data_IF_990124418621
#
_entry.id   IF_990124418621
#
_cell.length_a   1.000
_cell.length_b   1.000
_cell.length_c   1.000
_cell.angle_alpha   90.00
_cell.angle_beta   90.00
_cell.angle_gamma   90.00
#
_symmetry.space_group_name_H-M   'P 1'
#
loop_
_entity.id
_entity.type
_entity.pdbx_description
1 polymer ?
#
# COMPACT_ATOMS: atom_id res chain seq x y z
N UNK A 1 -29.11 -26.16 -10.93
CA UNK A 1 -28.67 -26.48 -11.04
C UNK A 1 -26.34 -25.79 -11.38
N UNK A 2 -26.80 -25.24 -12.13
CA UNK A 2 -25.80 -24.30 -12.20
C UNK A 2 -25.31 -23.09 -10.55
N UNK A 3 -26.40 -23.11 -9.97
CA UNK A 3 -26.68 -22.21 -8.53
C UNK A 3 -26.05 -23.19 -7.25
N UNK A 4 -25.42 -24.36 -7.48
CA UNK A 4 -25.60 -25.33 -6.81
C UNK A 4 -26.69 -26.33 -5.96
N UNK A 5 -27.77 -26.21 -6.74
CA UNK A 5 -28.78 -27.30 -6.15
C UNK A 5 -28.93 -28.68 -6.81
N UNK A 6 -28.77 -29.65 -5.68
CA UNK A 6 -29.01 -30.68 -6.25
C UNK A 6 -29.88 -31.06 -6.90
N UNK A 7 -29.82 -32.36 -7.91
CA UNK A 7 -31.11 -32.98 -8.63
C UNK A 7 -32.43 -33.53 -8.26
N UNK A 8 -32.31 -33.14 -6.23
CA UNK A 8 -33.55 -33.53 -6.23
C UNK A 8 -34.22 -32.69 -5.78
N UNK A 9 -33.04 -31.48 -5.25
CA UNK A 9 -34.19 -30.09 -5.29
C UNK A 9 -34.71 -29.50 -6.08
N UNK A 10 -33.86 -29.13 -7.47
CA UNK A 10 -34.68 -29.25 -8.33
C UNK A 10 -35.42 -29.53 -8.62
N UNK A 11 -35.75 -30.87 -9.09
CA UNK A 11 -36.47 -32.02 -9.05
C UNK A 11 -37.75 -31.56 -7.76
N UNK A 12 -38.00 -31.13 -6.92
CA UNK A 12 -38.92 -30.95 -5.96
C UNK A 12 -39.13 -29.48 -6.38
N UNK A 13 -38.65 -28.58 -6.96
CA UNK A 13 -38.78 -27.49 -6.91
C UNK A 13 -39.61 -26.96 -7.98
N UNK A 14 -39.82 -28.05 -8.83
CA UNK A 14 -40.19 -27.89 -10.54
C UNK A 14 -41.04 -28.93 -10.57
N UNK A 15 -41.38 -29.74 -9.65
CA UNK A 15 -42.46 -30.75 -9.58
C UNK A 15 -42.59 -31.89 -10.40
N UNK A 16 -40.79 -32.34 -10.73
CA UNK A 16 -40.41 -33.73 -12.10
C UNK A 16 -39.57 -34.31 -11.29
N UNK A 17 -39.40 -35.89 -11.48
CA UNK A 17 -38.64 -36.86 -11.25
C UNK A 17 -36.77 -36.35 -11.42
N UNK A 18 -36.69 -36.85 -9.57
CA UNK A 18 -34.72 -36.83 -10.19
C UNK A 18 -34.36 -37.07 -11.34
N UNK A 19 -34.79 -38.39 -12.27
CA UNK A 19 -34.36 -38.96 -13.44
C UNK A 19 -34.40 -38.11 -14.39
N UNK A 20 -35.52 -36.82 -14.21
CA UNK A 20 -36.18 -36.71 -15.66
C UNK A 20 -35.19 -35.64 -15.65
N UNK A 21 -35.17 -34.80 -14.01
CA UNK A 21 -33.33 -33.80 -14.39
C UNK A 21 -32.29 -34.02 -14.67
N UNK A 22 -31.94 -35.16 -13.97
CA UNK A 22 -30.87 -35.64 -14.41
C UNK A 22 -30.68 -36.01 -16.18
N UNK A 23 -31.85 -36.22 -16.50
CA UNK A 23 -31.54 -36.72 -18.52
C UNK A 23 -31.57 -35.45 -19.23
N UNK A 24 -32.48 -34.10 -18.28
CA UNK A 24 -32.13 -32.86 -18.72
C UNK A 24 -30.68 -32.20 -19.02
N UNK A 25 -29.73 -32.64 -17.54
CA UNK A 25 -28.88 -32.17 -17.73
C UNK A 25 -27.82 -32.87 -18.53
N UNK A 26 -27.79 -34.36 -18.60
CA UNK A 26 -27.26 -34.93 -19.64
C UNK A 26 -27.65 -34.24 -21.62
N UNK A 27 -28.68 -34.02 -21.60
CA UNK A 27 -29.19 -33.34 -22.91
C UNK A 27 -28.36 -32.05 -23.11
N UNK A 28 -28.58 -31.13 -21.81
CA UNK A 28 -27.71 -30.06 -21.92
C UNK A 28 -26.52 -29.83 -22.23
N UNK A 29 -25.63 -31.25 -21.69
CA UNK A 29 -24.28 -30.96 -21.77
C UNK A 29 -23.31 -30.91 -20.31
N UNK A 30 -24.50 -30.66 -19.59
CA UNK A 30 -23.73 -31.06 -18.33
C UNK A 30 -23.36 -32.05 -17.09
N UNK A 31 -22.26 -32.11 -17.02
CA UNK A 31 -21.83 -33.70 -16.43
C UNK A 31 -21.83 -33.07 -14.69
N UNK A 32 -22.34 -34.58 -14.10
CA UNK A 32 -22.10 -34.03 -12.95
C UNK A 32 -20.74 -34.76 -11.76
N UNK A 33 -20.30 -33.90 -11.28
CA UNK A 33 -19.20 -34.66 -10.44
C UNK A 33 -19.71 -34.94 -9.13
N UNK A 34 -19.40 -36.13 -8.73
CA UNK A 34 -19.24 -37.27 -7.67
C UNK A 34 -18.34 -36.45 -6.56
N UNK A 35 -18.95 -36.33 -5.25
CA UNK A 35 -18.40 -35.78 -4.34
C UNK A 35 -18.07 -36.83 -3.72
N UNK A 36 -16.94 -37.51 -2.88
CA UNK A 36 -17.21 -38.25 -1.58
C UNK A 36 -18.40 -38.10 -1.10
N UNK A 37 -18.69 -39.60 -0.18
CA UNK A 37 -19.60 -39.96 0.17
C UNK A 37 -21.19 -39.70 -0.69
N UNK A 38 -20.92 -39.84 -1.97
CA UNK A 38 -22.43 -39.30 -2.57
C UNK A 38 -23.23 -38.49 -2.68
N UNK A 39 -22.39 -37.16 -2.72
CA UNK A 39 -22.73 -36.12 -2.30
C UNK A 39 -22.40 -35.39 -3.81
N UNK A 40 -23.29 -34.83 -4.66
CA UNK A 40 -22.91 -34.07 -5.53
C UNK A 40 -22.32 -32.77 -5.40
N UNK A 41 -20.98 -32.17 -6.14
CA UNK A 41 -20.31 -31.36 -5.80
C UNK A 41 -20.48 -29.78 -6.73
N UNK A 42 -20.04 -30.11 -7.62
CA UNK A 42 -20.67 -29.19 -8.55
C UNK A 42 -21.09 -29.92 -10.39
N UNK A 43 -21.20 -29.02 -10.41
CA UNK A 43 -22.04 -29.42 -12.45
C UNK A 43 -20.93 -28.97 -13.15
N UNK A 44 -20.15 -29.30 -14.21
CA UNK A 44 -19.64 -28.67 -15.42
C UNK A 44 -20.08 -28.86 -16.76
N UNK A 45 -20.11 -27.93 -17.23
CA UNK A 45 -20.23 -27.82 -18.49
C UNK A 45 -19.73 -28.76 -19.70
N UNK A 46 -20.42 -29.36 -20.54
CA UNK A 46 -19.58 -30.49 -21.33
C UNK A 46 -18.49 -29.23 -22.37
N UNK A 47 -18.68 -28.28 -22.80
CA UNK A 47 -18.12 -27.39 -23.64
C UNK A 47 -17.57 -26.22 -22.91
N UNK A 48 -15.76 -26.72 -22.51
CA UNK A 48 -15.13 -25.83 -22.03
C UNK A 48 -14.77 -24.66 -23.02
N UNK A 49 -14.57 -23.50 -22.54
CA UNK A 49 -14.02 -22.88 -23.29
C UNK A 49 -11.99 -22.48 -23.93
N UNK A 50 -11.68 -22.21 -24.66
CA UNK A 50 -10.59 -22.30 -25.46
C UNK A 50 -9.79 -21.70 -23.99
N UNK A 51 -8.93 -22.33 -23.50
CA UNK A 51 -8.05 -22.08 -22.12
C UNK A 51 -7.03 -20.51 -22.54
N UNK A 52 -7.23 -19.77 -22.02
CA UNK A 52 -6.59 -18.02 -22.23
C UNK A 52 -5.10 -18.42 -22.30
N UNK A 53 -4.10 -18.03 -23.24
CA UNK A 53 -3.10 -17.95 -23.08
C UNK A 53 -2.40 -18.07 -21.98
N UNK A 54 -1.13 -18.83 -21.35
CA UNK A 54 -0.54 -18.83 -19.92
C UNK A 54 0.82 -17.84 -20.28
N UNK A 55 0.54 -16.39 -19.66
CA UNK A 55 1.60 -15.99 -19.58
C UNK A 55 1.91 -15.72 -17.88
N UNK A 56 3.24 -15.71 -17.72
CA UNK A 56 4.07 -15.56 -15.96
C UNK A 56 4.31 -17.31 -15.32
N UNK A 57 5.03 -17.23 -14.47
CA UNK A 57 5.83 -18.12 -13.89
C UNK A 57 5.04 -18.99 -12.81
N UNK A 58 5.04 -20.29 -13.09
CA UNK A 58 4.31 -21.36 -12.37
C UNK A 58 2.48 -21.32 -12.09
N UNK A 59 2.09 -21.03 -13.28
CA UNK A 59 0.90 -21.39 -12.24
C UNK A 59 -0.28 -22.67 -12.96
N UNK A 60 -0.93 -22.97 -11.59
CA UNK A 60 -1.32 -24.03 -11.27
C UNK A 60 -2.25 -24.53 -11.87
N UNK A 61 -2.57 -25.78 -12.66
CA UNK A 61 -3.97 -26.41 -13.17
C UNK A 61 -5.46 -25.29 -12.59
N UNK A 62 -6.05 -25.25 -14.25
CA UNK A 62 -7.54 -24.47 -13.17
C UNK A 62 -8.38 -25.57 -13.37
N UNK A 63 -9.70 -25.54 -13.07
CA UNK A 63 -10.68 -26.78 -13.30
C UNK A 63 -11.01 -26.89 -14.89
N UNK A 64 -10.85 -26.08 -15.48
CA UNK A 64 -10.78 -26.13 -17.24
C UNK A 64 -10.04 -26.93 -17.85
N UNK A 65 -8.85 -26.54 -17.22
CA UNK A 65 -7.28 -27.18 -17.40
C UNK A 65 -7.62 -29.01 -16.83
N UNK A 66 -7.92 -29.30 -15.72
CA UNK A 66 -8.34 -30.61 -15.19
C UNK A 66 -9.41 -31.08 -15.72
N UNK A 67 -10.19 -30.75 -16.51
CA UNK A 67 -11.65 -31.44 -17.33
C UNK A 67 -10.45 -31.38 -18.83
N UNK A 68 -10.34 -31.07 -19.31
CA UNK A 68 -9.32 -31.53 -20.34
C UNK A 68 -8.05 -32.27 -20.65
N UNK A 69 -8.02 -32.68 -18.96
CA UNK A 69 -6.80 -34.02 -18.85
C UNK A 69 -7.70 -35.07 -18.80
N UNK A 70 -9.35 -34.69 -17.91
CA UNK A 70 -10.12 -36.16 -18.13
C UNK A 70 -10.15 -36.04 -19.02
N UNK A 71 -11.03 -35.23 -19.64
CA UNK A 71 -11.47 -36.04 -21.22
C UNK A 71 -10.26 -36.88 -22.28
N UNK A 72 -9.15 -36.07 -22.44
CA UNK A 72 -7.80 -36.52 -23.31
C UNK A 72 -7.48 -38.13 -22.57
N UNK A 73 -7.72 -38.44 -21.12
CA UNK A 73 -7.54 -39.69 -20.24
C UNK A 73 -8.53 -40.45 -21.07
N UNK A 74 -9.74 -40.44 -20.99
CA UNK A 74 -11.03 -40.83 -21.35
C UNK A 74 -10.55 -41.34 -23.09
N UNK A 75 -9.97 -40.36 -23.68
CA UNK A 75 -9.25 -40.62 -24.82
C UNK A 75 -8.55 -41.43 -25.36
N UNK A 76 -7.93 -42.31 -24.53
CA UNK A 76 -6.61 -42.86 -24.21
C UNK A 76 -5.57 -42.24 -24.60
N UNK A 77 -5.02 -40.76 -24.31
CA UNK A 77 -3.96 -40.19 -24.83
C UNK A 77 -2.82 -40.08 -23.57
N UNK A 78 -1.95 -40.48 -24.45
CA UNK A 78 -0.75 -40.39 -23.09
C UNK A 78 -0.47 -39.42 -22.46
N UNK A 79 0.09 -38.90 -21.48
CA UNK A 79 0.96 -38.20 -20.72
C UNK A 79 1.55 -36.96 -21.26
N UNK A 80 2.26 -37.32 -22.32
CA UNK A 80 2.91 -36.37 -23.28
C UNK A 80 2.26 -35.47 -23.90
N UNK A 81 1.43 -36.26 -24.59
CA UNK A 81 0.62 -35.86 -25.76
C UNK A 81 -0.56 -34.99 -25.07
N UNK A 82 -0.91 -35.44 -23.71
CA UNK A 82 -1.74 -34.55 -22.66
C UNK A 82 -0.99 -32.39 -22.68
N UNK A 83 0.11 -33.18 -22.25
CA UNK A 83 1.06 -32.02 -21.84
C UNK A 83 1.30 -31.08 -23.11
N UNK A 84 1.38 -31.50 -24.15
CA UNK A 84 1.14 -30.65 -25.35
C UNK A 84 0.42 -29.95 -25.55
N UNK A 85 -0.36 -30.74 -25.33
CA UNK A 85 -1.96 -30.16 -25.92
C UNK A 85 -2.59 -29.06 -24.86
N UNK A 86 -2.36 -28.82 -23.49
CA UNK A 86 -1.97 -27.92 -22.50
C UNK A 86 -1.37 -27.33 -22.48
N UNK A 87 0.26 -27.26 -23.17
CA UNK A 87 1.33 -26.11 -22.96
C UNK A 87 1.79 -26.28 -21.86
N UNK A 88 1.88 -27.70 -21.05
CA UNK A 88 2.79 -27.76 -19.78
C UNK A 88 3.49 -28.58 -20.09
N UNK A 89 4.63 -29.21 -19.27
CA UNK A 89 5.78 -29.79 -18.88
C UNK A 89 5.08 -31.08 -18.44
N UNK A 90 5.60 -32.42 -19.61
CA UNK A 90 4.91 -33.62 -18.71
C UNK A 90 5.10 -33.97 -17.03
N UNK A 91 5.82 -33.63 -16.70
CA UNK A 91 6.05 -33.77 -14.91
C UNK A 91 4.71 -32.96 -14.39
N UNK A 92 4.07 -32.24 -14.62
CA UNK A 92 3.02 -31.26 -14.01
C UNK A 92 2.20 -32.75 -14.59
N UNK A 93 1.62 -33.05 -15.79
CA UNK A 93 0.86 -33.95 -15.57
C UNK A 93 0.85 -35.22 -14.84
N UNK A 94 1.99 -35.29 -14.86
CA UNK A 94 2.51 -36.97 -14.16
C UNK A 94 2.37 -36.64 -12.65
N UNK A 95 2.84 -35.74 -12.36
CA UNK A 95 2.24 -35.29 -10.60
C UNK A 95 0.65 -35.02 -10.14
N UNK A 96 0.17 -33.93 -10.77
CA UNK A 96 -1.34 -33.78 -11.13
C UNK A 96 -2.35 -35.33 -11.04
N UNK A 97 -1.88 -36.23 -11.64
CA UNK A 97 -2.19 -37.64 -11.49
C UNK A 97 -1.57 -38.47 -10.35
N UNK A 98 -0.82 -38.58 -9.85
CA UNK A 98 -0.06 -38.69 -9.11
C UNK A 98 -0.84 -38.62 -7.86
N UNK A 99 -1.13 -36.75 -7.30
CA UNK A 99 -1.76 -36.54 -6.34
C UNK A 99 -3.32 -37.16 -6.38
N UNK A 100 -4.01 -37.01 -7.71
CA UNK A 100 -5.51 -36.86 -7.92
C UNK A 100 -6.04 -37.75 -7.90
N UNK A 101 -5.21 -39.35 -8.95
CA UNK A 101 -6.08 -39.90 -9.23
C UNK A 101 -6.05 -41.07 -7.79
N UNK A 102 -7.91 -41.50 -7.92
CA UNK A 102 -8.05 -42.45 -6.39
C UNK A 102 -7.40 -43.83 -6.89
N UNK A 103 -6.78 -44.42 -6.31
CA UNK A 103 -6.49 -45.91 -6.39
C UNK A 103 -7.44 -46.48 -5.36
N UNK A 104 -8.42 -46.91 -5.97
CA UNK A 104 -9.50 -47.64 -5.47
C UNK A 104 -8.27 -49.33 -4.69
N UNK A 105 -8.28 -49.36 -3.24
CA UNK A 105 -7.99 -50.44 -3.04
C UNK A 105 -7.69 -52.16 -3.00
N UNK A 106 -6.96 -52.46 -2.96
CA UNK A 106 -6.51 -54.15 -3.40
C UNK A 106 -7.75 -54.83 -2.77
N UNK A 107 -8.72 -54.61 -2.98
CA UNK A 107 -10.07 -55.42 -2.60
C UNK A 107 -10.88 -55.69 -3.30
N UNK A 108 -10.57 -56.08 -4.88
CA UNK A 108 -11.43 -57.32 -5.64
C UNK A 108 -10.86 -58.32 -6.13
N UNK A 109 -10.86 -59.40 -6.05
CA UNK A 109 -10.49 -60.68 -6.16
C UNK A 109 -10.51 -61.24 -7.56
N UNK A 110 -10.94 -60.00 -8.76
CA UNK A 110 -11.45 -60.33 -10.14
C UNK A 110 -10.49 -59.35 -10.48
N UNK A 111 -9.22 -59.96 -11.36
CA UNK A 111 -8.31 -59.61 -11.94
C UNK A 111 -8.59 -58.85 -13.10
N UNK A 112 -9.44 -57.99 -12.91
CA UNK A 112 -9.40 -56.47 -14.23
C UNK A 112 -8.20 -55.58 -13.65
N UNK A 113 -7.90 -54.86 -15.17
CA UNK A 113 -6.86 -53.46 -14.71
C UNK A 113 -7.57 -52.73 -13.58
N UNK A 114 -6.96 -51.98 -12.34
CA UNK A 114 -7.19 -50.77 -11.60
C UNK A 114 -7.97 -49.96 -12.68
N UNK A 115 -8.96 -49.79 -12.66
CA UNK A 115 -9.27 -48.01 -13.11
C UNK A 115 -9.43 -47.24 -12.01
N UNK A 116 -8.19 -46.70 -12.45
CA UNK A 116 -7.33 -45.31 -11.75
C UNK A 116 -8.15 -44.49 -12.68
N UNK A 117 -9.49 -43.96 -12.05
CA UNK A 117 -10.49 -42.95 -12.70
C UNK A 117 -9.79 -41.34 -12.03
N UNK A 118 -9.24 -40.77 -13.05
CA UNK A 118 -9.15 -39.27 -12.77
C UNK A 118 -10.45 -38.23 -12.78
N UNK A 119 -10.54 -37.57 -12.05
CA UNK A 119 -11.75 -37.00 -11.70
C UNK A 119 -11.24 -35.36 -11.56
N UNK A 120 -11.49 -34.65 -12.82
CA UNK A 120 -11.49 -33.26 -12.60
C UNK A 120 -11.87 -32.24 -11.51
N UNK A 121 -12.96 -32.68 -11.14
CA UNK A 121 -13.96 -31.53 -9.85
C UNK A 121 -13.59 -32.54 -8.48
N UNK A 122 -12.96 -33.69 -8.22
CA UNK A 122 -12.53 -33.51 -6.91
C UNK A 122 -10.87 -33.62 -7.32
N UNK A 123 -10.53 -33.72 -8.11
CA UNK A 123 -8.95 -33.16 -8.24
C UNK A 123 -9.16 -31.42 -7.98
N UNK A 124 -9.96 -30.79 -8.54
CA UNK A 124 -10.16 -29.36 -7.76
C UNK A 124 -10.48 -28.91 -6.76
N UNK A 125 -10.88 -29.38 -6.20
CA UNK A 125 -11.47 -29.93 -4.45
C UNK A 125 -10.50 -29.99 -3.66
N UNK A 126 -10.22 -31.22 -4.36
CA UNK A 126 -8.98 -31.68 -2.90
C UNK A 126 -7.52 -30.75 -3.25
N UNK A 127 -7.79 -30.00 -4.21
CA UNK A 127 -6.39 -28.76 -4.54
C UNK A 127 -7.15 -27.62 -3.72
N UNK A 128 -8.27 -26.93 -3.90
CA UNK A 128 -8.85 -26.10 -3.18
C UNK A 128 -8.86 -26.70 -1.76
N UNK A 129 -9.13 -27.72 -1.24
CA UNK A 129 -9.27 -28.23 0.18
C UNK A 129 -7.38 -27.98 1.02
N UNK A 130 -6.90 -28.59 0.18
CA UNK A 130 -5.25 -28.21 0.21
C UNK A 130 -4.74 -26.98 0.59
N UNK A 131 -5.20 -26.04 -0.57
CA UNK A 131 -4.68 -24.53 -0.19
C UNK A 131 -5.86 -23.63 1.10
N UNK A 132 -6.98 -24.62 1.48
CA UNK A 132 -7.62 -23.94 2.28
C UNK A 132 -6.70 -24.32 3.95
N UNK A 133 -6.18 -25.05 3.49
CA UNK A 133 -5.24 -25.73 5.05
C UNK A 133 -4.67 -24.54 5.55
N UNK A 134 -5.15 -24.34 6.44
CA UNK A 134 -4.30 -23.35 7.48
C UNK A 134 -3.05 -23.22 8.00
N UNK A 135 -2.47 -22.65 7.25
CA UNK A 135 -0.98 -22.22 7.45
C UNK A 135 -0.75 -21.45 8.39
N UNK A 136 0.11 -21.75 9.52
CA UNK A 136 0.57 -20.83 10.70
C UNK A 136 0.84 -19.60 10.47
N UNK A 137 0.10 -18.58 10.53
CA UNK A 137 0.93 -16.91 10.11
C UNK A 137 1.69 -16.75 10.78
N UNK A 138 2.87 -15.97 9.87
CA UNK A 138 3.87 -15.22 9.84
C UNK A 138 4.26 -15.05 11.51
N UNK A 139 3.28 -13.83 11.68
CA UNK A 139 3.09 -13.32 12.94
C UNK A 139 2.88 -14.02 13.92
N UNK A 140 1.99 -15.33 14.16
CA UNK A 140 2.00 -16.15 15.00
C UNK A 140 3.29 -16.77 15.39
N UNK A 141 4.18 -17.33 13.90
CA UNK A 141 5.48 -18.54 13.50
C UNK A 141 6.41 -17.57 14.10
N UNK A 142 6.44 -16.17 14.67
CA UNK A 142 7.65 -15.59 14.62
C UNK A 142 7.69 -14.26 15.82
N UNK A 143 7.75 -14.43 17.21
CA UNK A 143 7.19 -13.13 18.24
C UNK A 143 8.07 -12.41 18.15
N UNK A 144 9.44 -12.72 17.69
CA UNK A 144 10.53 -11.21 17.81
C UNK A 144 9.81 -10.29 16.54
N UNK A 145 9.16 -10.70 14.85
CA UNK A 145 8.33 -9.89 13.97
C UNK A 145 7.19 -9.19 14.71
N UNK A 146 6.68 -10.23 15.20
CA UNK A 146 5.31 -9.35 15.68
C UNK A 146 5.70 -8.26 16.59
N UNK A 147 6.38 -8.55 17.71
CA UNK A 147 6.91 -7.35 18.56
C UNK A 147 7.36 -6.00 17.93
N UNK A 148 8.08 -6.48 16.55
CA UNK A 148 8.51 -5.44 16.09
C UNK A 148 7.08 -4.39 15.11
N UNK A 149 6.68 -5.19 14.58
CA UNK A 149 5.06 -4.72 14.15
C UNK A 149 4.28 -4.34 14.57
N UNK A 150 3.95 -4.06 16.24
CA UNK A 150 3.74 -3.76 17.04
C UNK A 150 3.70 -2.57 17.35
N UNK A 151 5.36 -2.68 17.43
CA UNK A 151 5.96 -1.39 17.85
C UNK A 151 5.60 -0.18 17.35
N UNK A 152 6.35 -0.79 15.41
CA UNK A 152 5.93 0.13 14.53
C UNK A 152 4.79 1.32 14.26
N UNK A 153 3.80 -0.13 14.47
CA UNK A 153 2.49 0.28 14.51
C UNK A 153 1.57 1.33 15.25
N UNK A 154 2.13 1.28 16.51
CA UNK A 154 1.96 1.67 17.47
C UNK A 154 2.46 3.24 17.50
N UNK A 155 3.66 3.73 17.02
CA UNK A 155 4.56 4.78 16.76
C UNK A 155 4.21 5.03 15.16
N UNK A 156 2.80 4.93 14.94
CA UNK A 156 2.37 5.65 14.00
C UNK A 156 2.42 5.42 12.37
N UNK A 157 3.57 4.09 12.49
CA UNK A 157 3.52 3.74 11.01
C UNK A 157 2.63 2.72 10.29
N UNK A 158 2.24 3.14 9.04
CA UNK A 158 1.23 2.03 8.05
C UNK A 158 2.05 0.99 7.56
N UNK A 159 0.73 0.26 7.75
CA UNK A 159 1.02 -0.94 6.95
C UNK A 159 2.18 -1.15 6.01
N UNK A 160 2.31 -0.49 5.36
CA UNK A 160 3.39 -0.24 3.79
C UNK A 160 5.02 0.10 4.49
N UNK A 161 4.27 1.58 5.17
CA UNK A 161 5.71 1.70 5.86
C UNK A 161 6.31 0.97 7.23
N UNK A 162 5.97 -0.24 7.62
CA UNK A 162 5.93 -1.22 8.70
C UNK A 162 7.03 -2.13 7.99
N UNK A 163 6.57 -2.31 6.54
CA UNK A 163 6.76 -3.46 5.94
C UNK A 163 7.95 -3.16 5.13
N UNK A 164 8.47 -2.02 4.89
CA UNK A 164 9.71 -1.17 4.15
C UNK A 164 10.74 -0.97 5.27
N UNK A 165 10.22 -0.15 6.77
CA UNK A 165 10.99 0.08 7.41
C UNK A 165 11.66 -1.50 8.16
N UNK A 166 10.92 -2.88 8.54
CA UNK A 166 11.64 -3.66 8.61
C UNK A 166 12.65 -3.97 7.52
N UNK A 167 12.73 -4.18 6.43
CA UNK A 167 13.89 -3.98 5.58
C UNK A 167 14.83 -3.36 5.67
N UNK A 168 14.80 -2.00 6.12
CA UNK A 168 15.54 -1.55 6.12
C UNK A 168 16.33 -1.76 7.50
N UNK A 169 15.72 -1.63 8.25
CA UNK A 169 16.09 -1.96 9.93
C UNK A 169 17.06 -3.85 10.15
N UNK A 170 16.64 -4.59 9.24
CA UNK A 170 17.40 -6.14 9.40
C UNK A 170 17.82 -6.38 7.24
N UNK A 171 18.12 -5.98 6.93
CA UNK A 171 18.40 -6.32 5.68
C UNK A 171 18.94 -7.48 5.30
N UNK A 172 19.66 -8.48 6.04
CA UNK A 172 20.37 -9.72 6.42
C UNK A 172 19.15 -10.60 6.93
N UNK A 173 18.04 -10.54 7.17
CA UNK A 173 17.46 -11.56 8.57
C UNK A 173 15.79 -11.34 7.12
N UNK A 174 15.72 -12.74 7.01
CA UNK A 174 14.64 -12.66 5.65
C UNK A 174 13.48 -13.25 6.85
N UNK A 175 13.99 -13.53 8.04
CA UNK A 175 12.59 -13.75 9.15
C UNK A 175 12.39 -12.78 9.20
N UNK A 176 12.52 -11.27 9.16
CA UNK A 176 11.82 -10.01 9.87
C UNK A 176 11.55 -9.25 8.82
N UNK A 177 11.12 -9.85 7.60
CA UNK A 177 10.80 -9.39 6.06
C UNK A 177 9.26 -9.77 6.74
N UNK A 178 7.91 -8.68 6.11
CA UNK A 178 6.66 -9.33 5.61
C UNK A 178 5.92 -8.70 5.08
N UNK A 179 4.81 -8.64 4.43
CA UNK A 179 4.51 -8.17 3.25
C UNK A 179 3.17 -7.00 3.77
N UNK A 180 3.11 -6.00 3.44
CA UNK A 180 1.90 -5.32 3.87
C UNK A 180 0.40 -5.43 4.08
N UNK A 181 -0.20 -6.34 2.92
CA UNK A 181 -1.34 -7.37 2.97
C UNK A 181 -1.28 -7.93 4.36
N UNK A 182 0.42 -9.34 4.66
CA UNK A 182 0.14 -9.71 5.71
C UNK A 182 -0.41 -9.13 6.69
N UNK A 183 -0.34 -7.98 7.16
CA UNK A 183 -0.39 -6.62 8.23
C UNK A 183 -1.74 -6.64 8.11
N UNK A 184 -2.41 -6.40 6.66
CA UNK A 184 -3.64 -5.84 6.90
C UNK A 184 -4.39 -6.96 7.05
N UNK A 185 -4.42 -8.56 6.83
CA UNK A 185 -4.83 -9.48 6.68
C UNK A 185 -5.00 -9.59 8.43
N UNK A 186 -3.87 -9.34 9.20
CA UNK A 186 -3.99 -9.75 10.84
C UNK A 186 -4.98 -8.35 10.70
N UNK A 187 -4.82 -7.13 10.95
CA UNK A 187 -5.22 -6.37 11.05
C UNK A 187 -7.21 -6.22 10.98
N UNK A 188 -7.71 -6.78 10.26
CA UNK A 188 -8.51 -6.78 8.76
C UNK A 188 -9.54 -8.34 9.87
N UNK A 189 -8.83 -9.28 10.40
CA UNK A 189 -9.60 -10.45 10.64
C UNK A 189 -10.68 -10.39 12.38
N UNK A 190 -11.49 -10.12 11.73
CA UNK A 190 -12.02 -9.94 13.40
C UNK A 190 -11.71 -10.65 14.39
N UNK A 191 -11.95 -10.02 15.50
CA UNK A 191 -12.22 -11.00 16.58
C UNK A 191 -11.05 -12.14 17.43
N UNK A 192 -10.02 -12.24 16.48
CA UNK A 192 -9.14 -13.65 16.89
C UNK A 192 -7.57 -13.33 16.38
N UNK A 193 -7.67 -11.86 15.99
CA UNK A 193 -6.17 -11.52 15.79
C UNK A 193 -5.58 -11.00 16.71
N UNK A 194 -4.37 -11.72 17.47
CA UNK A 194 -4.07 -11.07 18.79
C UNK A 194 -3.09 -9.88 18.31
N UNK A 195 -2.97 -9.46 17.35
CA UNK A 195 -2.82 -7.71 16.89
C UNK A 195 -3.62 -6.99 17.15
N UNK A 196 -4.73 -7.13 17.11
CA UNK A 196 -5.72 -5.95 17.57
C UNK A 196 -6.55 -6.04 18.79
N UNK A 197 -5.95 -7.51 19.47
CA UNK A 197 -6.27 -7.35 21.05
C UNK A 197 -4.79 -6.99 21.83
N UNK A 198 -3.77 -6.35 21.13
CA UNK A 198 -2.53 -5.91 21.63
C UNK A 198 -2.40 -4.59 21.54
N UNK A 199 -3.56 -4.45 19.74
CA UNK A 199 -3.33 -2.24 19.52
C UNK A 199 -4.81 -1.95 19.50
N UNK A 200 -5.17 -1.38 20.97
CA UNK A 200 -6.38 -0.06 20.99
C UNK A 200 -6.36 0.34 19.82
N UNK A 201 -8.05 -0.08 19.31
CA UNK A 201 -8.48 -0.21 17.76
C UNK A 201 -8.49 0.91 17.43
N UNK A 202 -8.45 2.39 17.69
CA UNK A 202 -8.83 3.29 17.26
C UNK A 202 -7.93 3.87 16.88
N UNK A 203 -6.32 3.72 16.34
CA UNK A 203 -5.77 4.09 15.72
C UNK A 203 -5.38 3.61 14.46
N UNK A 204 -5.54 2.69 13.77
CA UNK A 204 -5.36 1.83 12.62
C UNK A 204 -5.49 2.48 11.43
N UNK A 205 -6.26 3.49 11.17
CA UNK A 205 -7.01 3.25 9.74
C UNK A 205 -7.01 5.06 9.50
N UNK A 206 -6.31 5.36 8.51
CA UNK A 206 -6.25 6.67 7.99
C UNK A 206 -7.51 7.57 7.29
N UNK A 207 -8.66 6.51 6.80
CA UNK A 207 -9.12 7.08 5.27
C UNK A 207 -10.46 6.82 5.56
N UNK A 208 -11.10 8.33 6.00
CA UNK A 208 -12.50 8.79 6.35
C UNK A 208 -12.62 10.29 4.84
N UNK A 209 -12.57 9.63 3.84
CA UNK A 209 -12.99 11.03 2.39
C UNK A 209 -14.26 10.38 2.06
N UNK A 210 -14.66 11.06 1.66
CA UNK A 210 -16.15 10.79 1.07
C UNK A 210 -16.22 12.20 -0.16
N UNK A 211 -15.30 12.41 -1.09
CA UNK A 211 -16.35 13.62 -2.14
C UNK A 211 -14.61 14.70 -2.33
N UNK A 212 -14.58 15.06 -4.03
CA UNK A 212 -13.51 16.02 -4.32
C UNK A 212 -14.57 16.95 -5.08
N UNK A 213 -13.59 18.56 -4.43
CA UNK A 213 -14.38 19.86 -4.77
C UNK A 213 -14.08 20.38 -6.63
N UNK A 214 -14.37 20.86 -7.39
CA UNK A 214 -14.14 21.40 -8.64
C UNK A 214 -13.21 22.62 -8.33
N UNK A 215 -12.10 23.02 -9.13
CA UNK A 215 -11.37 23.90 -9.24
C UNK A 215 -12.37 25.34 -9.51
N UNK A 216 -13.43 25.44 -9.88
CA UNK A 216 -13.98 26.51 -10.82
C UNK A 216 -14.40 27.80 -9.91
N UNK A 217 -14.40 27.65 -8.79
CA UNK A 217 -15.13 28.81 -7.52
C UNK A 217 -13.89 29.47 -7.22
N UNK A 218 -12.60 29.87 -7.20
CA UNK A 218 -11.68 31.00 -6.87
C UNK A 218 -11.79 32.44 -7.39
N UNK A 219 -11.25 33.43 -6.89
CA UNK A 219 -11.32 34.30 -6.78
C UNK A 219 -10.22 34.84 -7.88
N UNK A 220 -10.05 36.09 -8.10
CA UNK A 220 -8.86 36.17 -9.23
C UNK A 220 -7.49 36.77 -8.43
N UNK A 221 -6.62 36.44 -8.49
CA UNK A 221 -5.00 37.15 -8.38
C UNK A 221 -4.94 38.62 -8.56
N UNK A 222 -4.83 39.19 -7.53
CA UNK A 222 -4.30 40.78 -7.34
C UNK A 222 -2.89 40.54 -7.73
N UNK A 223 -2.58 41.92 -8.38
CA UNK A 223 -1.07 41.93 -8.57
C UNK A 223 -0.10 42.39 -7.39
N UNK A 224 0.95 41.40 -6.66
CA UNK A 224 1.37 42.00 -5.34
C UNK A 224 2.90 41.96 -5.97
N UNK A 225 3.02 43.49 -6.38
CA UNK A 225 4.50 44.42 -6.46
C UNK A 225 5.56 43.90 -5.49
N UNK A 226 5.40 42.94 -4.84
CA UNK A 226 6.24 42.24 -3.69
C UNK A 226 6.91 41.05 -4.17
N UNK A 227 6.16 40.27 -5.21
CA UNK A 227 6.93 39.32 -5.77
C UNK A 227 7.99 39.37 -6.89
N UNK A 228 7.88 40.36 -7.25
CA UNK A 228 9.23 40.66 -8.44
C UNK A 228 10.99 40.30 -8.17
N UNK A 229 11.06 38.72 -9.11
CA UNK A 229 12.36 38.53 -8.53
C UNK A 229 11.96 37.49 -7.40
N UNK A 230 11.38 37.10 -7.05
CA UNK A 230 11.23 36.07 -6.04
C UNK A 230 9.96 34.97 -6.52
N UNK A 231 9.79 34.90 -8.02
CA UNK A 231 8.80 33.59 -8.28
C UNK A 231 9.53 32.56 -8.64
N UNK A 232 8.88 31.09 -8.52
CA UNK A 232 9.50 30.13 -8.53
C UNK A 232 10.44 29.33 -9.70
N UNK A 233 10.41 30.57 -10.70
CA UNK A 233 11.02 30.60 -12.00
C UNK A 233 12.15 31.25 -11.51
N UNK A 234 12.64 32.02 -10.93
CA UNK A 234 13.51 32.96 -10.42
C UNK A 234 14.77 31.44 -9.99
N UNK A 235 13.83 30.92 -8.63
CA UNK A 235 14.90 29.69 -8.17
C UNK A 235 15.49 28.44 -9.00
N UNK A 236 14.53 28.35 -10.21
CA UNK A 236 15.05 27.50 -11.01
C UNK A 236 15.90 27.59 -11.71
N UNK A 237 16.15 29.24 -12.26
CA UNK A 237 17.12 29.83 -12.82
C UNK A 237 18.16 29.75 -11.76
N UNK A 238 18.28 30.32 -10.13
CA UNK A 238 19.46 30.27 -9.69
C UNK A 238 19.88 28.93 -8.82
N UNK A 239 18.91 28.02 -9.61
CA UNK A 239 19.73 26.38 -8.47
C UNK A 239 19.24 25.26 -9.53
N UNK A 240 19.09 25.47 -10.64
CA UNK A 240 18.71 24.42 -12.08
C UNK A 240 19.30 23.51 -11.97
N UNK A 241 20.67 23.00 -11.73
CA UNK A 241 21.04 22.01 -11.33
C UNK A 241 20.96 21.09 -10.29
N UNK A 242 19.94 21.81 -8.90
CA UNK A 242 20.36 20.99 -7.86
C UNK A 242 18.68 20.67 -7.57
N UNK A 243 17.28 21.52 -8.41
CA UNK A 243 16.28 21.23 -8.15
C UNK A 243 15.83 20.16 -8.92
N UNK A 244 16.21 19.99 -9.88
CA UNK A 244 15.58 19.18 -11.26
C UNK A 244 15.81 18.07 -10.67
N UNK A 245 16.78 17.42 -10.11
CA UNK A 245 16.69 15.75 -9.46
C UNK A 245 16.77 15.78 -7.89
N UNK A 246 15.93 16.49 -7.08
CA UNK A 246 15.57 16.28 -6.12
C UNK A 246 16.52 15.78 -4.92
N UNK A 247 18.30 16.15 -5.30
CA UNK A 247 19.08 15.09 -4.73
C UNK A 247 19.81 16.02 -3.45
N UNK A 248 19.91 17.23 -4.00
CA UNK A 248 20.20 18.20 -3.22
C UNK A 248 19.69 18.95 -2.06
N UNK A 249 19.81 18.84 -0.93
CA UNK A 249 18.97 19.33 0.57
C UNK A 249 19.26 20.82 0.56
N UNK A 250 18.17 21.10 1.57
CA UNK A 250 18.10 22.50 1.90
C UNK A 250 16.99 23.24 0.84
N UNK A 251 16.65 22.60 0.62
CA UNK A 251 15.20 23.49 -0.14
C UNK A 251 13.83 23.03 0.23
N UNK A 252 13.46 23.94 1.34
CA UNK A 252 12.72 24.14 1.68
C UNK A 252 11.19 24.42 1.40
N UNK A 253 10.07 23.64 1.57
CA UNK A 253 8.40 23.94 1.04
C UNK A 253 7.40 24.76 2.56
N UNK A 254 7.50 25.83 2.43
CA UNK A 254 6.42 26.15 3.60
C UNK A 254 5.00 26.41 3.81
N UNK A 255 4.39 26.57 4.97
CA UNK A 255 2.77 26.46 4.34
C UNK A 255 2.03 27.37 6.04
N UNK A 256 1.26 27.85 5.90
CA UNK A 256 0.47 27.98 7.32
C UNK A 256 -0.99 27.48 7.31
N UNK A 257 -0.89 26.31 8.72
CA UNK A 257 -1.92 25.83 8.61
C UNK A 257 -3.46 26.43 9.71
N UNK A 258 -4.09 27.25 9.25
CA UNK A 258 -5.23 28.05 9.99
C UNK A 258 -6.13 27.38 10.50
N UNK A 259 -6.17 27.99 11.77
CA UNK A 259 -6.81 27.48 13.08
C UNK A 259 -7.83 28.60 13.18
N UNK A 260 -9.33 28.23 14.28
CA UNK A 260 -9.82 29.35 14.76
C UNK A 260 -9.11 29.91 15.87
N UNK A 261 -9.85 31.38 16.25
CA UNK A 261 -8.40 32.25 17.43
C UNK A 261 -8.18 32.82 16.59
N UNK A 262 -8.20 33.08 15.61
CA UNK A 262 -6.58 34.01 14.63
C UNK A 262 -5.13 32.90 15.03
N UNK A 263 -5.15 31.67 15.79
CA UNK A 263 -4.42 30.67 15.39
C UNK A 263 -3.99 29.88 14.28
N UNK A 264 -2.27 29.63 14.22
CA UNK A 264 -2.23 28.81 13.01
C UNK A 264 -0.77 27.96 13.46
N UNK A 265 -0.35 27.12 12.71
CA UNK A 265 0.67 26.59 12.79
C UNK A 265 1.54 26.94 11.35
N UNK A 266 2.61 26.77 11.26
CA UNK A 266 3.74 27.10 10.52
C UNK A 266 4.04 25.62 10.41
N UNK A 267 4.39 25.23 8.81
CA UNK A 267 4.51 24.23 8.49
C UNK A 267 5.84 24.33 7.63
N UNK A 268 7.08 23.48 7.92
CA UNK A 268 8.18 23.47 6.56
C UNK A 268 8.73 22.22 6.68
N UNK A 269 8.63 21.56 5.50
CA UNK A 269 9.49 20.32 4.91
C UNK A 269 10.23 20.81 4.21
N UNK A 270 11.56 20.37 4.19
CA UNK A 270 12.75 19.69 3.13
C UNK A 270 12.13 19.11 2.39
N UNK A 271 12.74 18.73 1.30
CA UNK A 271 12.50 18.44 -0.20
C UNK A 271 12.58 17.19 -0.65
N UNK A 272 14.07 16.92 0.20
CA UNK A 272 14.81 15.65 -0.55
C UNK A 272 14.26 14.72 0.85
N UNK A 273 14.75 15.38 2.13
CA UNK A 273 14.67 14.63 3.45
C UNK A 273 13.37 14.16 3.80
N UNK A 274 12.45 14.55 3.82
CA UNK A 274 10.77 15.26 4.27
C UNK A 274 11.23 15.29 5.12
N UNK A 275 12.33 15.79 5.98
CA UNK A 275 12.20 16.37 7.95
C UNK A 275 11.37 17.88 7.83
N UNK A 276 10.42 17.78 8.26
CA UNK A 276 9.50 18.45 8.88
C UNK A 276 10.04 19.81 10.12
N UNK A 277 9.08 21.04 9.82
CA UNK A 277 9.55 21.86 11.50
C UNK A 277 8.11 22.30 11.39
N UNK A 278 7.92 22.14 12.89
CA UNK A 278 6.51 23.07 12.63
C UNK A 278 6.47 24.08 14.21
N UNK A 279 5.79 25.35 13.88
CA UNK A 279 5.90 26.39 14.63
C UNK A 279 4.54 26.93 15.23
N UNK A 280 4.30 27.05 16.29
CA UNK A 280 3.03 27.43 17.24
C UNK A 280 3.14 29.01 16.52
N UNK A 281 2.05 29.55 16.00
CA UNK A 281 1.80 31.02 16.09
C UNK A 281 0.54 31.06 17.25
N UNK A 282 0.84 31.82 18.04
CA UNK A 282 -0.58 32.25 19.25
C UNK A 282 -1.11 33.68 18.85
N UNK A 283 -1.97 33.69 18.65
CA UNK A 283 -3.33 34.69 18.49
C UNK A 283 -2.53 35.53 17.18
N UNK A 284 -1.63 35.61 16.19
CA UNK A 284 -0.93 36.58 15.73
C UNK A 284 -0.26 35.87 14.50
N UNK A 285 -1.03 36.12 13.38
CA UNK A 285 -0.72 35.79 11.69
C UNK A 285 0.12 37.15 10.80
N UNK A 286 0.13 38.50 11.29
CA UNK A 286 0.56 38.92 11.11
C UNK A 286 2.20 38.85 10.27
N UNK A 287 2.88 39.41 9.10
CA UNK A 287 3.95 39.01 8.90
C UNK A 287 5.08 39.20 9.14
N UNK A 288 4.96 39.80 10.63
CA UNK A 288 6.35 40.28 11.62
C UNK A 288 6.36 39.19 12.48
N UNK A 289 5.37 38.72 12.93
CA UNK A 289 5.23 37.38 14.23
C UNK A 289 5.54 36.11 13.07
N UNK A 290 4.99 35.94 11.55
CA UNK A 290 5.61 34.76 10.89
C UNK A 290 6.77 34.72 10.66
N UNK A 291 7.57 36.03 10.16
CA UNK A 291 9.03 35.96 9.69
C UNK A 291 10.04 35.94 11.20
N UNK A 292 9.66 36.33 12.40
CA UNK A 292 10.22 36.36 13.73
C UNK A 292 10.26 34.97 13.95
N UNK A 293 8.94 34.26 14.04
CA UNK A 293 8.92 32.88 14.07
C UNK A 293 9.49 31.87 13.10
N UNK A 294 9.60 32.11 12.08
CA UNK A 294 10.27 31.70 11.18
C UNK A 294 11.91 31.52 11.29
N UNK A 295 11.98 32.24 11.23
CA UNK A 295 14.12 32.28 11.66
C UNK A 295 14.18 32.26 12.83
N UNK A 296 13.57 31.98 14.05
CA UNK A 296 13.55 30.67 15.39
C UNK A 296 13.67 29.21 14.59
N UNK A 297 12.69 29.10 14.13
CA UNK A 297 12.89 27.68 13.43
C UNK A 297 13.89 27.37 12.88
N UNK A 298 14.05 28.24 11.87
CA UNK A 298 15.70 27.34 11.25
C UNK A 298 17.22 27.62 11.51
N UNK A 299 16.97 28.43 12.80
CA UNK A 299 18.40 29.15 13.49
C UNK A 299 19.46 28.16 13.51
N UNK A 300 18.87 26.53 14.54
CA UNK A 300 19.12 25.80 14.60
C UNK A 300 19.74 24.67 13.24
N UNK A 301 19.76 25.32 11.90
CA UNK A 301 19.76 24.26 10.93
C UNK A 301 21.40 24.40 10.32
N UNK A 302 21.98 23.53 9.98
CA UNK A 302 23.21 24.34 9.46
C UNK A 302 23.37 24.37 7.87
N UNK A 303 23.91 25.99 7.97
CA UNK A 303 23.98 26.46 6.11
C UNK A 303 23.46 25.69 5.32
N UNK A 304 24.48 24.69 5.15
CA UNK A 304 24.61 23.35 4.17
C UNK A 304 22.74 22.96 3.59
N UNK A 305 22.12 22.77 4.68
CA UNK A 305 20.89 22.53 4.47
C UNK A 305 19.49 23.41 4.54
N UNK A 306 19.74 24.78 4.18
CA UNK A 306 18.94 26.23 4.02
C UNK A 306 19.54 26.68 3.02
N UNK A 307 18.82 26.35 1.81
CA UNK A 307 19.24 26.76 0.38
C UNK A 307 18.57 28.13 0.11
N UNK A 308 16.87 27.11 0.07
CA UNK A 308 15.68 27.72 -0.09
C UNK A 308 14.83 27.98 -0.20
N UNK A 309 13.40 28.62 0.66
CA UNK A 309 12.15 28.45 0.94
C UNK A 309 11.46 28.74 0.00
N UNK A 310 10.28 28.03 -0.35
CA UNK A 310 9.28 28.37 -1.37
C UNK A 310 8.00 28.14 -0.22
N UNK A 311 7.48 29.55 -0.50
CA UNK A 311 6.22 29.48 -0.04
C UNK A 311 4.64 30.02 -1.10
N UNK A 312 3.89 29.73 -0.76
CA UNK A 312 2.34 30.35 -1.12
C UNK A 312 2.36 32.28 -1.38
N UNK A 313 1.85 32.70 -2.21
CA UNK A 313 1.65 34.13 -2.15
C UNK A 313 1.02 34.80 -1.54
N UNK A 314 1.04 34.20 0.48
CA UNK A 314 0.12 34.98 1.45
C UNK A 314 0.78 36.37 1.45
N UNK A 315 -0.08 37.24 1.99
CA UNK A 315 -0.04 38.19 2.78
C UNK A 315 0.65 38.30 3.92
N UNK A 316 1.18 37.23 4.84
CA UNK A 316 2.06 36.78 5.94
C UNK A 316 3.16 36.48 5.55
N UNK A 317 3.65 36.27 4.26
CA UNK A 317 5.06 36.70 3.60
C UNK A 317 5.38 38.14 3.43
N UNK A 318 5.10 39.15 3.28
CA UNK A 318 4.83 40.18 2.62
C UNK A 318 6.52 40.64 3.16
N UNK A 319 7.13 40.92 4.19
CA UNK A 319 7.86 40.86 4.72
C UNK A 319 9.55 40.13 4.69
N UNK A 320 9.34 39.45 3.58
CA UNK A 320 10.09 37.56 3.03
C UNK A 320 11.21 38.48 3.22
N UNK A 321 11.76 39.29 2.40
CA UNK A 321 13.02 40.22 2.51
C UNK A 321 13.44 40.12 3.65
N UNK A 322 13.32 40.23 4.91
CA UNK A 322 13.59 40.53 6.49
C UNK A 322 14.28 39.17 7.12
N UNK A 323 13.31 37.85 6.30
CA UNK A 323 13.88 36.26 6.27
C UNK A 323 15.27 36.32 6.38
N UNK A 324 15.14 36.78 4.49
CA UNK A 324 16.36 36.41 4.01
C UNK A 324 17.46 36.90 4.55
N UNK A 325 17.27 38.21 4.88
CA UNK A 325 18.70 39.57 5.59
C UNK A 325 19.29 38.65 6.86
N UNK A 326 17.89 38.05 7.60
CA UNK A 326 18.03 37.17 8.81
C UNK A 326 19.11 35.87 8.53
N UNK A 327 18.47 35.07 7.78
CA UNK A 327 19.24 34.03 7.61
C UNK A 327 20.05 33.48 6.18
N UNK A 328 20.50 34.33 5.34
CA UNK A 328 20.88 34.34 4.19
C UNK A 328 19.96 33.45 3.17
N UNK A 329 18.72 32.83 3.28
CA UNK A 329 17.76 32.20 2.78
C UNK A 329 16.74 32.84 2.05
N UNK A 330 16.69 32.78 0.33
CA UNK A 330 16.22 33.71 -0.23
C UNK A 330 15.02 32.83 -0.22
N UNK A 331 14.14 33.49 -0.26
CA UNK A 331 12.54 32.97 -0.41
C UNK A 331 11.78 33.11 -1.87
N UNK A 332 10.76 32.25 -2.63
CA UNK A 332 10.42 32.22 -3.39
C UNK A 332 8.88 31.76 -3.54
N UNK A 333 8.17 32.23 -4.22
CA UNK A 333 6.88 32.27 -4.04
C UNK A 333 6.02 31.32 -5.66
N UNK A 334 5.47 30.32 -5.24
CA UNK A 334 4.95 29.19 -6.19
C UNK A 334 3.51 30.48 -6.81
N UNK A 335 3.58 29.75 -7.28
CA UNK A 335 2.26 30.42 -8.90
C UNK A 335 0.99 30.16 -8.31
N UNK A 336 0.13 31.33 -8.35
CA UNK A 336 -1.45 31.29 -7.96
C UNK A 336 -1.75 29.89 -8.47
N UNK A 337 -2.85 29.43 -7.92
CA UNK A 337 -3.36 27.62 -8.50
C UNK A 337 -2.56 26.93 -8.75
N UNK A 338 -1.02 26.43 -8.27
CA UNK A 338 -0.55 25.74 -8.85
C UNK A 338 -0.09 24.64 -7.47
N UNK A 339 -0.96 24.19 -6.63
CA UNK A 339 -0.15 23.09 -5.39
C UNK A 339 0.84 22.24 -5.98
N UNK A 340 0.43 21.63 -7.37
CA UNK A 340 1.85 20.48 -7.44
C UNK A 340 3.47 21.29 -7.60
N UNK A 341 3.29 22.61 -7.33
CA UNK A 341 4.56 23.28 -6.70
C UNK A 341 4.55 23.06 -5.62
N UNK A 342 4.05 23.02 -4.81
CA UNK A 342 4.75 22.16 -3.55
C UNK A 342 3.65 21.18 -2.96
N UNK A 343 4.09 20.07 -3.80
CA UNK A 343 3.64 18.70 -3.23
C UNK A 343 4.34 17.88 -2.33
N UNK A 344 5.66 18.23 -1.95
CA UNK A 344 6.37 18.13 -0.85
C UNK A 344 5.03 18.46 0.92
N UNK A 345 4.68 20.13 0.97
CA UNK A 345 4.12 20.33 2.24
C UNK A 345 2.52 19.76 2.16
N UNK A 346 1.93 20.31 1.08
CA UNK A 346 0.55 19.26 0.48
C UNK A 346 0.13 17.93 1.42
N UNK A 347 1.58 17.46 1.28
CA UNK A 347 1.72 15.83 1.40
C UNK A 347 1.50 15.89 3.10
N UNK A 348 2.34 16.69 3.72
CA UNK A 348 2.62 17.19 4.80
C UNK A 348 1.60 17.76 5.75
N UNK A 349 0.52 18.47 5.49
CA UNK A 349 -0.77 18.98 5.53
C UNK A 349 -1.75 18.35 5.66
N UNK A 350 -2.05 17.04 4.75
CA UNK A 350 -2.67 15.51 4.91
C UNK A 350 -2.38 15.08 6.00
N UNK A 351 -1.02 14.95 6.35
CA UNK A 351 -0.58 14.03 7.41
C UNK A 351 -0.94 14.94 8.61
N UNK A 352 -0.68 16.26 8.94
CA UNK A 352 -1.13 17.15 9.99
C UNK A 352 -2.50 17.23 10.21
N UNK A 353 -3.44 16.99 9.39
CA UNK A 353 -5.34 16.96 9.49
C UNK A 353 -5.53 15.59 9.93
N UNK A 354 -4.53 14.33 10.11
CA UNK A 354 -4.74 13.38 10.95
C UNK A 354 -4.54 13.46 12.18
N UNK A 355 -3.21 14.12 12.90
CA UNK A 355 -3.48 14.76 14.38
C UNK A 355 -4.03 16.16 14.88
N UNK A 356 -4.46 16.91 13.91
CA UNK A 356 -4.80 18.40 13.55
C UNK A 356 -5.99 18.92 12.83
N UNK A 357 -7.17 17.84 12.85
CA UNK A 357 -8.34 17.72 12.27
C UNK A 357 -8.67 19.31 12.13
N UNK A 358 -9.59 19.50 11.06
CA UNK A 358 -9.91 21.09 10.31
C UNK A 358 -10.71 21.39 11.92
N UNK A 359 -10.48 22.88 12.03
CA UNK A 359 -11.17 23.48 13.45
C UNK A 359 -10.38 23.21 14.52
N UNK A 360 -9.33 22.94 14.65
CA UNK A 360 -8.25 22.49 15.78
C UNK A 360 -7.74 23.72 16.06
N UNK A 361 -8.18 24.43 17.05
CA UNK A 361 -7.59 25.73 17.89
C UNK A 361 -6.19 25.38 18.06
N UNK A 362 -5.02 26.03 17.87
CA UNK A 362 -4.13 26.06 17.93
C UNK A 362 -3.29 26.36 18.95
N UNK A 363 -3.85 27.88 19.70
CA UNK A 363 -3.86 28.29 20.86
C UNK A 363 -4.23 27.27 22.41
N UNK A 364 -4.87 26.26 21.86
CA UNK A 364 -5.21 25.14 23.35
C UNK A 364 -3.85 24.41 23.62
N UNK A 365 -3.13 24.09 22.32
CA UNK A 365 -1.85 23.73 22.44
C UNK A 365 -1.05 24.51 23.09
N UNK A 366 0.15 23.58 23.83
CA UNK A 366 1.45 23.42 24.10
C UNK A 366 2.46 23.64 23.24
N UNK A 367 3.63 24.36 23.20
CA UNK A 367 4.68 24.17 22.13
C UNK A 367 5.66 22.68 22.46
N UNK A 368 5.21 21.59 23.22
CA UNK A 368 5.51 20.74 23.94
C UNK A 368 4.84 19.76 22.76
N UNK A 369 3.34 20.12 22.83
CA UNK A 369 2.17 19.11 22.14
C UNK A 369 3.16 19.12 20.28
N UNK A 370 3.51 20.62 20.00
CA UNK A 370 3.67 20.56 18.52
C UNK A 370 5.37 19.85 18.30
N UNK A 371 6.01 19.88 19.54
CA UNK A 371 7.33 19.63 19.12
C UNK A 371 7.31 17.86 19.18
N UNK A 372 5.97 17.02 20.33
CA UNK A 372 5.77 15.78 19.46
C UNK A 372 5.18 15.28 19.07
N UNK A 373 4.39 16.60 17.93
CA UNK A 373 3.86 15.46 16.70
C UNK A 373 5.08 16.13 14.96
N UNK A 374 5.94 16.88 15.67
CA UNK A 374 6.97 17.21 14.76
C UNK A 374 7.91 16.10 15.04
N UNK A 375 8.31 15.37 16.17
CA UNK A 375 8.98 14.05 16.31
C UNK A 375 8.76 12.71 15.75
N UNK A 376 7.14 13.02 16.02
CA UNK A 376 6.91 11.56 15.35
C UNK A 376 6.72 11.46 14.04
N UNK A 377 6.51 12.61 13.08
CA UNK A 377 6.84 12.75 11.99
C UNK A 377 8.38 12.33 11.07
N UNK A 378 9.30 13.06 12.08
CA UNK A 378 10.43 13.22 11.65
C UNK A 378 11.22 11.43 12.34
N UNK A 379 10.48 10.73 12.88
CA UNK A 379 10.81 9.54 13.10
C UNK A 379 10.18 8.76 12.65
N UNK A 380 9.32 8.89 11.59
CA UNK A 380 8.42 7.54 10.98
C UNK A 380 9.05 7.46 9.28
N UNK A 381 9.75 6.03 9.58
CA UNK A 381 9.67 5.22 8.04
C UNK A 381 9.25 5.68 6.79
N UNK A 382 9.81 6.50 5.91
CA UNK A 382 8.87 6.76 4.75
C UNK A 382 9.35 6.07 3.66
N UNK A 383 8.32 5.26 3.15
CA UNK A 383 8.44 4.32 2.08
C UNK A 383 9.51 4.80 0.51
N UNK A 384 8.95 6.55 -0.01
CA UNK A 384 10.05 6.88 -0.47
C UNK A 384 11.42 7.56 0.00
N UNK A 385 11.88 6.81 1.27
CA UNK A 385 12.87 7.16 1.56
C UNK A 385 13.45 5.37 1.78
N UNK A 386 12.96 4.71 0.73
CA UNK A 386 13.44 3.08 1.19
C UNK A 386 13.46 2.67 2.49
N UNK A 387 12.12 3.32 3.38
CA UNK A 387 12.36 2.58 4.41
C UNK A 387 13.00 3.68 5.87
N UNK A 388 13.61 4.65 5.32
CA UNK A 388 14.77 5.80 6.11
C UNK A 388 13.67 6.44 6.83
N UNK A 389 13.94 7.32 7.73
CA UNK A 389 12.69 8.32 9.10
C UNK A 389 13.36 9.61 8.19
N UNK A 390 12.94 10.55 7.95
CA UNK A 390 13.19 11.88 7.46
C UNK A 390 14.40 12.41 8.42
N UNK A 391 14.45 12.07 9.86
CA UNK A 391 15.83 12.56 10.54
C UNK A 391 16.92 11.35 9.92
N UNK A 392 16.57 10.06 9.92
CA UNK A 392 17.98 9.81 9.45
C UNK A 392 18.31 10.11 7.95
N UNK A 393 17.66 10.55 7.29
CA UNK A 393 17.70 10.74 6.01
C UNK A 393 18.25 12.01 5.74
N UNK A 394 18.02 12.96 6.62
CA UNK A 394 18.55 14.39 6.86
C UNK A 394 20.42 14.45 7.53
N UNK A 395 20.11 13.54 8.20
CA UNK A 395 21.83 13.56 9.17
C UNK A 395 22.54 12.86 7.62
N UNK A 396 21.74 12.17 7.30
CA UNK A 396 22.65 11.53 6.24
C UNK A 396 23.44 12.35 5.18
N UNK A 397 22.28 13.33 4.56
CA UNK A 397 22.68 14.48 4.18
C UNK A 397 23.45 15.63 4.40
N UNK A 398 23.36 15.89 5.85
CA UNK A 398 24.28 17.06 6.33
C UNK A 398 25.85 16.06 6.55
N UNK A 399 25.84 15.00 6.75
CA UNK A 399 27.30 14.12 6.61
C UNK A 399 27.82 14.72 5.58
N UNK A 400 27.12 14.14 4.62
CA UNK A 400 27.56 14.04 2.62
C UNK A 400 28.04 15.39 2.48
N UNK A 401 27.06 16.70 2.96
CA UNK A 401 27.52 18.30 2.85
C UNK A 401 28.88 18.44 2.90
N UNK A 402 29.24 17.79 4.47
CA UNK A 402 30.04 18.40 5.36
C UNK A 402 31.76 17.32 4.88
N UNK A 403 31.48 16.01 4.03
CA UNK A 403 32.58 15.19 3.44
C UNK A 403 32.96 16.25 2.01
N UNK A 404 31.62 16.19 1.39
CA UNK A 404 32.20 17.16 0.37
C UNK A 404 32.95 18.06 0.61
N UNK A 405 32.62 19.16 1.31
CA UNK A 405 33.53 20.05 1.77
C UNK A 405 35.20 19.63 1.63
N UNK A 406 35.00 18.78 2.44
CA UNK A 406 36.07 18.25 3.13
C UNK A 406 37.10 18.04 1.89
N UNK A 407 36.68 17.63 0.61
CA UNK A 407 37.55 16.84 -0.31
C UNK A 407 37.90 18.31 -1.56
N UNK A 408 36.59 19.27 -0.99
CA UNK A 408 37.25 20.59 -2.13
C UNK A 408 38.39 21.35 -1.26
N UNK A 409 38.87 21.38 -0.42
CA UNK A 409 39.56 22.34 0.09
C UNK A 409 41.06 21.37 0.25
#
# INVERSE_FOLDING_TARGET
MLAGGTSKSVAEQVGVSGTSVRRWCQQAGLHRAQGWAGKDVSVIPANVAPLPARTGHARRLSLAERTKIELRLNDGWSQSRIADDLGVHRSTISRELARNTLRWGRSCKTGGPADSAYNAATAQHHTDYRRARPKTRKLHAHPALRHQVLRLLTHGHSPPQVSVRLRHLFPDDERMRISHESIYQELYLQARSVLLQELKVEVALRSGRTGRIPASKLPPASKRTWLQGCLLADREQMFAAEICERKIPGHWEGDLVVGPGNSALITLVERVSRFTLLGRLPGARDSETVIDKLTQMVESLPEAVLRSLTWDQGSEMAKHARFTVATGCPVFFADPHSPWQRGTNENLNGQLRYEYPKGTNFNTLTDQDIQDTQDRLNHRGRVILAGMTPAEKLDELIAQAQDGVALTT
#
